data_IF_428842244974
#
_entry.id   IF_428842244974
#
_cell.length_a   1.000
_cell.length_b   1.000
_cell.length_c   1.000
_cell.angle_alpha   90.00
_cell.angle_beta   90.00
_cell.angle_gamma   90.00
#
_symmetry.space_group_name_H-M   'P 1'
#
loop_
_entity.id
_entity.type
_entity.pdbx_description
1 polymer ?
#
# COMPACT_ATOMS: atom_id res chain seq x y z
N UNK A 1 12.10 -9.23 -14.88
CA UNK A 1 11.44 -9.45 -15.97
C UNK A 1 12.55 -10.75 -16.67
N UNK A 2 12.21 -11.32 -17.77
CA UNK A 2 12.77 -12.38 -18.18
C UNK A 2 12.23 -12.10 -20.06
N UNK A 3 13.98 -12.51 -20.33
CA UNK A 3 13.86 -12.37 -22.09
C UNK A 3 14.05 -13.57 -22.80
N UNK A 4 13.22 -14.45 -23.50
CA UNK A 4 14.09 -15.91 -24.15
C UNK A 4 14.31 -15.17 -25.82
N UNK A 5 15.49 -15.69 -26.09
CA UNK A 5 16.08 -16.40 -25.34
C UNK A 5 17.34 -16.16 -24.54
N UNK A 6 17.53 -15.02 -24.08
CA UNK A 6 17.85 -14.15 -23.26
C UNK A 6 19.59 -13.80 -23.44
N UNK A 7 20.08 -13.82 -24.45
CA UNK A 7 21.53 -14.34 -24.98
C UNK A 7 21.99 -12.77 -25.36
N UNK A 8 23.42 -12.19 -25.50
CA UNK A 8 23.54 -10.58 -25.65
C UNK A 8 23.45 -10.75 -27.55
N UNK A 9 23.47 -11.72 -28.03
CA UNK A 9 23.51 -11.25 -29.39
C UNK A 9 22.47 -12.19 -30.64
N UNK A 10 21.32 -12.19 -29.65
CA UNK A 10 20.12 -12.59 -30.06
C UNK A 10 19.05 -12.01 -30.13
N UNK A 11 18.20 -11.31 -30.89
CA UNK A 11 17.13 -10.66 -30.97
C UNK A 11 16.58 -11.37 -30.11
N UNK A 12 15.59 -11.01 -28.88
CA UNK A 12 14.71 -11.97 -28.04
C UNK A 12 13.30 -11.72 -28.66
N UNK A 13 12.57 -13.56 -29.00
CA UNK A 13 11.43 -13.37 -29.57
C UNK A 13 10.00 -13.30 -28.23
N UNK A 14 10.36 -13.38 -27.34
CA UNK A 14 9.76 -13.45 -26.45
C UNK A 14 9.96 -12.18 -25.52
N UNK A 15 9.27 -11.77 -24.46
CA UNK A 15 9.85 -10.99 -23.14
C UNK A 15 8.47 -10.74 -21.96
N UNK A 16 8.64 -11.34 -20.96
CA UNK A 16 7.74 -11.29 -19.83
C UNK A 16 7.93 -10.38 -18.83
N UNK A 17 6.92 -9.87 -17.63
CA UNK A 17 7.62 -8.88 -16.80
C UNK A 17 5.97 -9.26 -16.15
N UNK A 18 6.04 -8.19 -15.15
CA UNK A 18 5.15 -8.02 -14.23
C UNK A 18 4.53 -6.52 -14.34
N UNK A 19 4.03 -6.18 -13.39
CA UNK A 19 3.50 -4.85 -13.35
C UNK A 19 2.87 -4.96 -11.82
N UNK A 20 3.12 -3.69 -10.90
CA UNK A 20 1.98 -3.86 -9.81
C UNK A 20 1.73 -2.19 -10.02
N UNK A 21 0.46 -1.70 -9.60
CA UNK A 21 0.11 -0.64 -9.72
C UNK A 21 -0.93 -0.65 -8.22
N UNK A 22 -0.91 1.04 -7.97
CA UNK A 22 -1.67 0.78 -6.70
C UNK A 22 -2.22 2.55 -7.07
N UNK A 23 -3.93 2.68 -6.41
CA UNK A 23 -4.36 4.07 -6.43
C UNK A 23 -5.04 3.90 -5.08
N UNK A 24 -5.26 5.00 -4.48
CA UNK A 24 -6.29 4.58 -3.50
C UNK A 24 -7.60 5.11 -3.75
N UNK A 25 -7.84 5.58 -4.78
CA UNK A 25 -9.50 5.34 -6.23
C UNK A 25 -9.28 4.72 -6.67
N UNK A 26 -10.26 3.61 -6.84
CA UNK A 26 -10.65 2.50 -7.73
C UNK A 26 -10.94 2.70 -8.81
N UNK A 27 -11.70 3.79 -9.43
CA UNK A 27 -12.04 4.59 -10.61
C UNK A 27 -10.69 5.24 -11.24
N UNK A 28 -9.88 5.44 -10.58
CA UNK A 28 -8.58 6.03 -10.94
C UNK A 28 -7.63 4.62 -11.38
N UNK A 29 -7.71 3.88 -10.58
CA UNK A 29 -7.06 2.45 -11.03
C UNK A 29 -7.25 1.83 -12.31
N UNK A 30 -8.79 1.54 -12.15
CA UNK A 30 -9.19 1.38 -13.52
C UNK A 30 -8.92 2.03 -14.54
N UNK A 31 -9.43 3.17 -14.43
CA UNK A 31 -8.66 4.22 -15.88
C UNK A 31 -7.37 3.93 -16.31
N UNK A 32 -6.47 3.76 -15.54
CA UNK A 32 -5.16 3.78 -15.75
C UNK A 32 -5.10 2.71 -16.01
N UNK A 33 -4.60 1.58 -15.34
CA UNK A 33 -4.65 0.39 -15.92
C UNK A 33 -5.72 -0.52 -17.17
N UNK A 34 -6.72 0.07 -17.24
CA UNK A 34 -6.94 0.29 -18.90
C UNK A 34 -6.48 0.82 -19.95
N UNK A 35 -6.11 2.45 -19.92
CA UNK A 35 -5.21 2.88 -20.56
C UNK A 35 -3.96 2.56 -20.68
N UNK A 36 -3.19 1.74 -19.84
CA UNK A 36 -2.27 1.10 -19.76
C UNK A 36 -2.26 0.05 -21.24
N UNK A 37 -3.36 -1.25 -20.60
CA UNK A 37 -3.51 -2.10 -21.38
C UNK A 37 -3.54 -1.66 -23.18
N UNK A 38 -4.54 -0.59 -23.38
CA UNK A 38 -4.68 -0.10 -24.45
C UNK A 38 -3.36 0.17 -25.19
N UNK A 39 -2.39 0.91 -24.35
CA UNK A 39 -1.31 0.92 -25.01
C UNK A 39 -0.75 0.37 -24.98
N UNK A 40 -0.43 -0.38 -24.49
CA UNK A 40 0.30 -2.13 -24.72
C UNK A 40 -0.13 -2.76 -26.05
N UNK A 41 -0.72 -2.78 -26.35
CA UNK A 41 -2.21 -3.09 -27.20
C UNK A 41 -1.54 -2.36 -28.58
N UNK A 42 -1.34 -1.29 -28.62
CA UNK A 42 -1.01 -0.40 -29.74
C UNK A 42 0.24 -0.53 -30.30
N UNK A 43 0.96 -1.06 -28.96
CA UNK A 43 2.66 -1.08 -28.81
C UNK A 43 2.44 -2.28 -30.10
N UNK A 44 2.15 -3.58 -29.40
CA UNK A 44 2.07 -4.69 -30.33
C UNK A 44 1.36 -4.90 -31.62
N UNK A 45 0.79 -4.41 -31.78
CA UNK A 45 0.26 -4.09 -32.93
C UNK A 45 0.80 -3.31 -33.91
N UNK A 46 1.44 -2.24 -33.95
CA UNK A 46 2.39 -1.49 -34.95
C UNK A 46 3.48 -2.02 -34.71
N UNK A 47 4.23 -3.20 -34.08
CA UNK A 47 5.44 -4.14 -33.72
C UNK A 47 5.38 -5.36 -34.68
N UNK A 48 3.66 -5.88 -34.90
CA UNK A 48 3.72 -7.06 -35.43
C UNK A 48 3.36 -8.30 -33.79
N UNK A 49 3.68 -8.23 -32.82
CA UNK A 49 3.93 -8.53 -31.68
C UNK A 49 2.44 -9.16 -30.82
N UNK A 50 2.78 -10.08 -30.65
CA UNK A 50 1.19 -10.69 -29.72
C UNK A 50 1.50 -10.46 -27.95
N UNK A 51 0.15 -9.41 -27.23
CA UNK A 51 0.51 -9.44 -26.46
C UNK A 51 -0.90 -10.20 -25.42
N UNK A 52 -0.38 -10.89 -24.41
CA UNK A 52 -0.68 -11.89 -23.39
C UNK A 52 -0.57 -11.22 -22.11
N UNK A 53 -1.90 -10.89 -21.00
CA UNK A 53 -1.64 -10.25 -20.10
C UNK A 53 -2.76 -10.69 -19.03
N UNK A 54 -2.42 -11.29 -17.54
CA UNK A 54 -3.14 -11.93 -16.76
C UNK A 54 -3.13 -11.31 -15.32
N UNK A 55 -4.68 -10.87 -14.94
CA UNK A 55 -5.07 -10.06 -14.01
C UNK A 55 -4.95 -10.94 -12.95
N UNK A 56 -3.57 -11.29 -11.91
CA UNK A 56 -3.62 -11.87 -11.19
C UNK A 56 -3.82 -11.52 -9.60
N UNK A 57 -4.12 -10.19 -9.29
CA UNK A 57 -4.22 -9.89 -8.14
C UNK A 57 -5.21 -8.57 -8.16
N UNK A 58 -6.29 -8.32 -7.79
CA UNK A 58 -6.87 -7.20 -7.67
C UNK A 58 -7.91 -6.96 -6.44
N UNK A 59 -7.23 -5.87 -6.02
CA UNK A 59 -7.48 -5.31 -4.49
C UNK A 59 -8.30 -4.05 -4.62
N UNK A 60 -9.17 -3.53 -4.15
CA UNK A 60 -9.94 -2.81 -4.13
C UNK A 60 -9.45 -1.81 -2.76
N UNK A 61 -9.32 -0.34 -2.85
CA UNK A 61 -9.32 0.53 -1.10
C UNK A 61 -9.73 -0.15 -0.27
N UNK A 62 -9.48 0.19 0.84
CA UNK A 62 -9.51 -0.15 2.06
C UNK A 62 -9.52 0.65 3.08
N UNK A 63 -10.38 1.57 3.38
CA UNK A 63 -10.89 2.48 3.78
C UNK A 63 -10.86 2.15 5.44
N UNK A 64 -9.57 2.61 5.91
CA UNK A 64 -9.92 2.14 7.75
C UNK A 64 -11.22 3.46 8.68
N UNK A 65 -11.52 2.73 8.83
CA UNK A 65 -12.66 3.35 10.46
C UNK A 65 -12.04 4.87 11.05
N UNK A 66 -13.13 5.72 10.43
CA UNK A 66 -12.71 7.08 10.78
C UNK A 66 -12.79 7.65 12.17
N UNK A 67 -13.91 6.91 13.27
CA UNK A 67 -13.93 7.09 14.50
C UNK A 67 -12.70 6.85 14.81
N UNK A 68 -11.70 5.31 14.55
CA UNK A 68 -10.62 5.16 15.01
C UNK A 68 -9.21 5.66 14.70
N UNK A 69 -9.31 6.18 13.56
CA UNK A 69 -8.81 7.10 12.69
C UNK A 69 -8.73 8.47 13.82
N UNK A 70 -9.64 9.17 14.16
CA UNK A 70 -9.34 10.03 14.92
C UNK A 70 -9.08 10.06 16.27
N UNK A 71 -9.58 8.78 17.03
CA UNK A 71 -9.17 8.23 18.04
C UNK A 71 -6.90 8.21 18.24
N UNK A 72 -6.75 7.84 17.14
CA UNK A 72 -5.44 8.22 17.30
C UNK A 72 -4.39 9.10 16.78
N UNK A 73 -5.46 10.18 16.17
CA UNK A 73 -5.00 11.53 16.07
C UNK A 73 -5.00 12.11 17.46
N UNK A 74 -6.06 12.16 18.17
CA UNK A 74 -6.06 12.85 19.15
C UNK A 74 -5.53 12.15 20.50
N UNK A 75 -4.85 10.92 20.33
CA UNK A 75 -4.16 10.46 21.31
C UNK A 75 -2.35 11.28 21.17
N UNK A 76 -2.40 11.18 19.63
CA UNK A 76 -0.89 11.46 19.47
C UNK A 76 -1.32 13.06 19.69
N UNK A 77 -2.10 14.03 19.78
CA UNK A 77 -1.91 14.73 19.96
C UNK A 77 -2.34 15.53 21.41
N UNK A 78 -2.67 14.49 22.49
CA UNK A 78 -2.92 14.37 23.59
C UNK A 78 -1.38 14.31 23.80
N UNK A 79 -0.27 13.62 23.36
CA UNK A 79 1.36 13.45 23.95
C UNK A 79 2.05 14.61 23.24
N UNK A 80 1.52 15.12 22.55
CA UNK A 80 2.37 16.77 21.62
C UNK A 80 2.75 16.54 20.49
N UNK A 81 2.26 15.49 20.02
CA UNK A 81 2.91 14.65 19.04
C UNK A 81 2.42 15.27 17.43
N UNK A 82 2.98 15.58 16.62
CA UNK A 82 2.76 15.68 15.24
C UNK A 82 2.30 14.75 14.66
N UNK A 83 1.16 14.44 13.72
CA UNK A 83 0.46 13.19 13.08
C UNK A 83 0.03 14.32 11.95
N UNK A 84 -0.33 13.35 10.96
CA UNK A 84 -1.06 13.32 9.59
C UNK A 84 -1.65 12.01 9.57
N UNK A 85 -3.08 12.66 8.26
CA UNK A 85 -3.51 11.49 7.72
C UNK A 85 -2.96 10.77 6.69
N UNK A 86 -2.51 9.77 6.27
CA UNK A 86 -1.95 9.63 4.75
C UNK A 86 -2.43 7.76 4.62
N UNK A 87 -2.47 7.58 3.44
CA UNK A 87 -2.81 5.87 2.92
C UNK A 87 -1.89 5.46 2.89
N UNK A 88 -1.98 4.08 3.01
CA UNK A 88 -0.88 3.17 2.59
C UNK A 88 -0.38 2.74 1.46
N UNK A 89 0.92 2.90 1.32
CA UNK A 89 1.06 2.50 0.10
C UNK A 89 1.58 0.95 0.24
N UNK A 90 1.33 0.47 1.02
CA UNK A 90 1.95 -1.19 0.81
C UNK A 90 0.85 -2.25 1.08
N UNK A 91 0.36 -3.12 0.84
CA UNK A 91 -0.77 -3.94 1.41
C UNK A 91 -0.54 -4.30 3.24
N UNK A 92 -1.46 -4.48 3.97
CA UNK A 92 -1.65 -5.01 5.40
C UNK A 92 -2.55 -6.02 5.42
N UNK A 93 -2.21 -6.67 6.46
CA UNK A 93 -3.58 -7.61 6.55
C UNK A 93 -4.62 -6.71 7.16
N UNK A 94 -4.62 -5.33 7.92
CA UNK A 94 -5.89 -4.53 8.30
C UNK A 94 -6.76 -4.35 6.97
N UNK A 95 -5.94 -4.29 5.69
CA UNK A 95 -7.01 -4.32 4.64
C UNK A 95 -7.86 -5.19 4.45
N UNK A 96 -8.01 -6.60 4.83
CA UNK A 96 -8.89 -7.67 5.21
C UNK A 96 -9.49 -7.98 6.36
N UNK A 97 -9.20 -7.21 7.25
CA UNK A 97 -9.90 -7.30 8.55
C UNK A 97 -10.64 -5.95 9.15
N UNK A 98 -10.83 -5.02 7.94
CA UNK A 98 -11.99 -3.88 8.10
C UNK A 98 -13.31 -4.17 7.55
N UNK A 99 -12.84 -5.27 6.56
CA UNK A 99 -14.68 -6.14 6.06
C UNK A 99 -14.92 -6.69 7.29
N UNK A 100 -14.29 -6.88 7.88
CA UNK A 100 -14.97 -7.72 9.34
C UNK A 100 -15.35 -7.00 10.96
N UNK A 101 -14.48 -6.14 11.14
CA UNK A 101 -14.61 -5.36 12.08
C UNK A 101 -14.07 -3.65 11.90
N UNK A 102 -14.44 -2.99 13.03
CA UNK A 102 -13.63 -1.69 12.79
C UNK A 102 -11.92 -1.46 12.98
N UNK A 103 -11.44 -1.06 12.01
CA UNK A 103 -10.23 -1.21 11.85
C UNK A 103 -9.66 -0.21 11.36
N UNK A 104 -8.35 0.75 12.27
CA UNK A 104 -7.20 1.48 11.95
C UNK A 104 -6.27 1.29 11.38
N UNK A 105 -4.83 2.40 11.35
CA UNK A 105 -3.60 1.97 11.06
C UNK A 105 -2.68 2.84 11.61
N UNK A 106 -1.33 2.85 12.59
CA UNK A 106 -0.84 3.81 13.26
C UNK A 106 0.07 3.51 12.45
N UNK A 107 1.24 4.31 12.03
CA UNK A 107 2.26 4.22 11.04
C UNK A 107 3.14 5.16 11.68
N UNK A 108 4.65 5.05 11.98
CA UNK A 108 5.88 6.14 12.52
C UNK A 108 6.89 6.34 11.26
N UNK A 109 7.68 6.89 11.42
CA UNK A 109 8.75 6.99 9.63
C UNK A 109 9.64 6.17 9.72
N UNK A 110 10.15 5.26 8.74
CA UNK A 110 11.13 5.27 7.77
C UNK A 110 12.10 6.03 8.15
N UNK A 111 13.67 5.81 8.23
CA UNK A 111 14.44 6.23 7.67
C UNK A 111 14.78 6.49 6.13
N UNK A 112 14.25 7.73 5.64
CA UNK A 112 15.01 8.04 3.97
C UNK A 112 13.43 6.98 3.44
N UNK A 113 12.37 6.80 4.13
CA UNK A 113 11.43 5.72 3.55
C UNK A 113 11.53 4.36 2.76
N UNK A 114 12.81 3.59 3.13
CA UNK A 114 12.97 2.92 3.00
C UNK A 114 12.67 1.29 3.93
N UNK A 115 12.36 0.06 2.70
CA UNK A 115 11.73 -0.52 3.34
C UNK A 115 11.85 -1.87 2.34
N UNK A 116 11.69 -3.16 2.70
CA UNK A 116 12.22 -4.43 2.31
C UNK A 116 13.45 -4.32 2.04
N UNK A 117 14.18 -4.00 2.65
CA UNK A 117 15.75 -3.92 2.70
C UNK A 117 16.28 -4.31 3.80
N UNK A 118 18.24 -4.20 4.16
CA UNK A 118 18.48 -4.92 5.26
C UNK A 118 18.72 -3.44 5.76
N UNK A 119 18.45 -2.03 4.96
CA UNK A 119 18.77 -0.81 5.41
C UNK A 119 17.67 -0.43 6.02
N UNK A 120 16.37 -0.63 6.28
CA UNK A 120 15.05 -0.62 6.71
C UNK A 120 15.31 -0.31 8.19
N UNK A 121 15.23 1.09 8.99
CA UNK A 121 15.99 1.11 10.45
C UNK A 121 14.39 2.57 10.72
N UNK A 122 13.74 2.58 11.91
CA UNK A 122 12.98 3.54 12.38
C UNK A 122 14.14 3.60 13.76
N UNK A 123 13.52 4.99 13.77
CA UNK A 123 14.49 5.75 15.09
C UNK A 123 13.57 4.99 16.41
N UNK A 124 14.74 4.52 17.22
CA UNK A 124 13.98 4.03 18.46
C UNK A 124 12.82 5.58 19.27
N UNK A 125 12.91 6.57 19.50
CA UNK A 125 12.37 7.26 20.11
C UNK A 125 10.76 7.53 19.13
N UNK A 126 11.12 7.24 17.58
CA UNK A 126 9.51 7.34 16.92
C UNK A 126 8.91 5.67 17.13
N UNK A 127 10.09 4.83 17.46
CA UNK A 127 8.94 3.52 17.83
C UNK A 127 8.11 3.74 19.51
N UNK A 128 9.26 4.42 20.11
CA UNK A 128 8.42 4.47 21.73
C UNK A 128 6.72 5.71 21.72
N UNK A 129 7.52 6.67 20.74
CA UNK A 129 6.29 7.52 20.19
C UNK A 129 4.92 6.31 19.85
N UNK A 130 5.16 5.74 18.64
CA UNK A 130 3.88 4.80 18.26
C UNK A 130 3.31 3.88 19.11
N UNK A 131 4.22 3.38 19.85
CA UNK A 131 4.13 2.75 20.78
C UNK A 131 3.04 3.25 22.09
N UNK A 132 3.65 4.34 22.51
CA UNK A 132 2.87 5.29 23.04
C UNK A 132 1.07 5.54 22.84
N UNK A 133 0.97 6.14 21.64
CA UNK A 133 -0.06 6.77 21.08
C UNK A 133 -1.20 5.12 20.59
N UNK A 134 -0.20 3.45 20.27
CA UNK A 134 -0.95 2.61 20.25
C UNK A 134 -1.51 2.01 21.63
N UNK A 135 -0.44 2.14 22.81
CA UNK A 135 -0.95 2.03 24.30
C UNK A 135 -2.37 2.72 24.47
N UNK A 136 -2.04 3.82 24.21
CA UNK A 136 -3.18 4.38 24.78
C UNK A 136 -5.01 4.26 23.92
N UNK A 137 -4.46 4.05 23.09
CA UNK A 137 -6.23 3.82 22.44
C UNK A 137 -6.48 2.76 22.57
N UNK A 138 -5.19 1.51 22.60
CA UNK A 138 -5.81 0.00 22.63
C UNK A 138 -6.52 0.35 24.71
N UNK A 139 -5.87 1.22 25.48
CA UNK A 139 -6.82 1.47 26.53
C UNK A 139 -8.01 1.78 26.99
N UNK A 140 -7.82 2.71 26.06
CA UNK A 140 -9.61 3.27 25.77
C UNK A 140 -10.48 2.20 25.37
N UNK A 141 -10.26 1.35 24.04
CA UNK A 141 -10.97 0.82 23.56
C UNK A 141 -11.03 -0.76 24.12
N UNK A 142 -10.21 -0.86 25.15
CA UNK A 142 -10.70 -2.09 25.98
C UNK A 142 -10.96 -1.61 27.37
N UNK A 143 -10.87 -0.73 27.59
CA UNK A 143 -11.70 -0.24 29.32
C UNK A 143 -11.65 0.82 29.80
N UNK A 144 -12.19 1.37 28.78
CA UNK A 144 -13.52 2.47 28.56
C UNK A 144 -14.13 2.56 28.20
N UNK A 145 -14.79 1.54 27.20
CA UNK A 145 -15.37 0.57 26.33
C UNK A 145 -16.31 1.82 25.45
N UNK A 146 -15.07 3.17 25.19
CA UNK A 146 -15.57 4.07 24.07
C UNK A 146 -15.48 3.14 22.27
N UNK A 147 -16.41 2.93 22.23
CA UNK A 147 -15.91 2.62 20.73
C UNK A 147 -16.82 3.44 19.75
N UNK A 148 -16.13 4.07 19.18
CA UNK A 148 -16.26 5.11 18.31
C UNK A 148 -17.52 4.45 16.89
#
# INVERSE_FOLDING_TARGET
MEVQPGTVNVVPGEAAFTLDVRHDDAAGLDAFCSGLLRTFGAIADRRGLKLESTLWMDAAPAPMHPGLAAMLEASAAGLGLCSRRMASGAGHDAQLLQGICPTAMLFVPSRGGISHSPLEYTEPEDLKRGLAVLMDVLYELAYEERVP
#
